data_IF_872448264960
#
_entry.id   IF_872448264960
#
_cell.length_a   1.000
_cell.length_b   1.000
_cell.length_c   1.000
_cell.angle_alpha   90.00
_cell.angle_beta   90.00
_cell.angle_gamma   90.00
#
_symmetry.space_group_name_H-M   'P 1'
#
loop_
_entity.id
_entity.type
_entity.pdbx_description
1 polymer ?
#
# COMPACT_ATOMS: atom_id res chain seq x y z
N UNK A 1 -15.68 -4.18 -4.51
CA UNK A 1 -14.40 -3.43 -4.23
C UNK A 1 -13.67 -3.89 -3.42
N UNK A 2 -12.18 -3.66 -3.31
CA UNK A 2 -11.10 -4.13 -2.64
C UNK A 2 -10.84 -3.12 -1.78
N UNK A 3 -10.63 -3.65 -0.36
CA UNK A 3 -9.62 -2.67 0.48
C UNK A 3 -8.16 -2.90 0.39
N UNK A 4 -7.23 -2.40 -0.30
CA UNK A 4 -5.86 -2.95 -0.56
C UNK A 4 -4.74 -2.17 0.05
N UNK A 5 -3.76 -2.49 0.51
CA UNK A 5 -2.52 -2.25 1.27
C UNK A 5 -1.51 -2.69 0.71
N UNK A 6 -0.71 -1.47 -0.14
CA UNK A 6 0.82 -1.49 -0.69
C UNK A 6 1.97 -1.40 -0.38
N UNK A 7 2.37 -2.57 -0.54
CA UNK A 7 3.99 -1.83 0.87
C UNK A 7 5.07 -1.79 -0.35
N UNK A 8 5.73 -0.68 -0.56
CA UNK A 8 7.05 -0.43 -1.52
C UNK A 8 7.85 0.78 -0.87
N UNK A 9 9.36 0.60 -1.53
CA UNK A 9 9.87 1.67 -1.32
C UNK A 9 10.21 2.61 -2.33
N UNK A 10 10.96 1.58 -3.54
CA UNK A 10 11.63 2.48 -4.34
C UNK A 10 11.03 2.94 -6.03
N UNK A 11 11.67 3.41 -6.42
CA UNK A 11 10.84 3.82 -7.90
C UNK A 11 10.33 2.95 -8.83
N UNK A 12 10.67 1.73 -8.61
CA UNK A 12 10.25 0.44 -9.36
C UNK A 12 8.55 0.22 -8.47
N UNK A 13 8.12 0.38 -7.03
CA UNK A 13 6.97 0.06 -6.56
C UNK A 13 6.50 1.80 -7.23
N UNK A 14 6.72 2.66 -7.12
CA UNK A 14 5.95 3.66 -7.48
C UNK A 14 5.11 3.50 -8.89
N UNK A 15 6.22 2.77 -9.75
CA UNK A 15 5.31 2.63 -11.19
C UNK A 15 3.96 1.57 -11.00
N UNK A 16 4.16 0.67 -9.84
CA UNK A 16 3.40 -0.22 -9.49
C UNK A 16 1.74 0.32 -8.78
N UNK A 17 2.13 1.61 -8.07
CA UNK A 17 1.28 2.37 -7.30
C UNK A 17 0.72 3.42 -8.41
N UNK A 18 1.33 4.10 -9.12
CA UNK A 18 0.46 4.84 -9.90
C UNK A 18 -0.39 4.08 -10.42
N UNK A 19 -0.45 2.89 -11.16
CA UNK A 19 -1.41 1.75 -11.99
C UNK A 19 -2.23 1.73 -11.46
N UNK A 20 -2.07 1.32 -9.87
CA UNK A 20 -2.98 0.97 -8.73
C UNK A 20 -4.45 2.19 -8.57
N UNK A 21 -3.24 3.45 -8.40
CA UNK A 21 -4.34 4.43 -8.06
C UNK A 21 -4.89 5.00 -8.97
N UNK A 22 -4.25 5.01 -10.39
CA UNK A 22 -4.89 5.46 -11.46
C UNK A 22 -6.59 4.15 -11.62
N UNK A 23 -6.54 3.14 -11.37
CA UNK A 23 -7.44 1.91 -11.00
C UNK A 23 -8.54 2.48 -10.32
N UNK A 24 -7.74 3.10 -9.25
CA UNK A 24 -9.38 4.03 -8.45
C UNK A 24 -9.72 4.23 -8.46
N UNK A 25 -9.74 5.61 -9.91
CA UNK A 25 -10.07 6.42 -10.22
C UNK A 25 -11.18 6.06 -11.28
N UNK A 26 -10.99 4.94 -11.89
CA UNK A 26 -12.01 4.53 -12.92
C UNK A 26 -12.77 4.08 -12.58
N UNK A 27 -14.14 4.35 -13.42
CA UNK A 27 -15.59 4.22 -13.17
C UNK A 27 -15.66 2.49 -12.51
N UNK A 28 -15.02 1.67 -12.85
CA UNK A 28 -15.06 -0.18 -12.17
C UNK A 28 -14.63 0.29 -10.73
N UNK A 29 -15.61 0.27 -10.07
CA UNK A 29 -15.41 0.01 -8.46
C UNK A 29 -14.61 -1.31 -7.97
N UNK A 30 -13.49 -1.43 -8.51
CA UNK A 30 -12.49 -2.91 -8.28
C UNK A 30 -11.92 -2.26 -6.96
N UNK A 31 -11.49 -0.99 -6.77
CA UNK A 31 -10.88 -0.41 -5.60
C UNK A 31 -12.16 -0.21 -4.94
N UNK A 32 -12.18 -0.62 -3.30
CA UNK A 32 -12.98 0.64 -2.36
C UNK A 32 -11.63 1.91 -1.21
N UNK A 33 -10.69 1.36 -1.16
CA UNK A 33 -9.58 1.98 -0.85
C UNK A 33 -7.83 1.68 -1.09
N UNK A 34 -7.57 2.38 -1.11
CA UNK A 34 -5.91 1.94 -1.20
C UNK A 34 -4.52 2.85 -0.05
N UNK A 35 -4.12 1.95 0.69
CA UNK A 35 -3.70 2.59 1.77
C UNK A 35 -1.67 2.08 1.53
N UNK A 36 -1.19 2.69 1.45
CA UNK A 36 0.26 2.93 1.26
C UNK A 36 1.69 2.46 2.50
N UNK A 37 2.00 1.55 2.99
CA UNK A 37 2.92 1.02 3.67
C UNK A 37 4.43 1.79 3.01
N UNK A 38 5.38 2.18 3.96
CA UNK A 38 6.68 2.50 3.41
C UNK A 38 7.75 2.61 4.40
N UNK A 39 9.27 2.00 4.07
CA UNK A 39 10.23 2.69 5.58
C UNK A 39 9.96 4.62 5.87
N UNK A 40 10.67 4.30 7.16
CA UNK A 40 11.24 5.61 7.33
C UNK A 40 12.16 6.60 6.12
N UNK A 41 11.97 7.90 6.67
CA UNK A 41 12.89 8.15 5.50
C UNK A 41 11.86 9.09 3.92
N UNK A 42 12.52 9.84 3.52
CA UNK A 42 11.89 10.41 2.30
C UNK A 42 12.71 9.12 0.75
N UNK A 43 11.69 8.19 0.94
CA UNK A 43 11.07 6.90 -0.50
C UNK A 43 10.65 7.72 -1.06
N UNK A 44 10.97 7.14 -2.48
CA UNK A 44 10.17 7.69 -3.89
C UNK A 44 8.35 7.07 -3.63
N UNK A 45 8.28 5.85 -2.83
CA UNK A 45 7.11 5.52 -2.61
C UNK A 45 5.57 6.68 -1.46
N UNK A 46 6.84 7.05 -0.86
CA UNK A 46 6.58 7.90 0.80
C UNK A 46 5.71 9.36 -0.30
N UNK A 47 6.86 10.06 -1.06
CA UNK A 47 7.11 10.92 -1.73
C UNK A 47 5.57 10.61 -2.67
N UNK A 48 5.69 9.85 -3.38
CA UNK A 48 4.43 9.76 -4.21
C UNK A 48 2.92 9.59 -3.21
N UNK A 49 3.00 8.91 -2.67
CA UNK A 49 1.61 8.79 -1.87
C UNK A 49 1.27 9.87 -0.89
N UNK A 50 1.70 11.16 -0.63
CA UNK A 50 1.66 12.01 -0.07
C UNK A 50 1.51 12.90 -1.07
N UNK A 51 2.40 12.95 -2.01
CA UNK A 51 1.87 13.75 -3.28
C UNK A 51 0.36 13.67 -4.01
N UNK A 52 0.33 12.25 -3.85
CA UNK A 52 -1.65 11.70 -4.44
C UNK A 52 -2.41 11.95 -3.44
N UNK A 53 -2.46 12.59 -2.31
CA UNK A 53 -3.40 12.10 -1.11
C UNK A 53 -3.21 10.72 -0.78
N UNK A 54 -2.22 9.62 -1.01
CA UNK A 54 -2.74 8.48 -0.58
C UNK A 54 -3.01 7.98 1.54
N UNK A 55 -3.49 7.67 1.73
CA UNK A 55 -3.53 7.64 2.99
C UNK A 55 -1.75 6.13 3.31
N UNK A 56 -1.07 6.67 4.20
CA UNK A 56 0.60 6.90 4.61
C UNK A 56 0.17 6.34 6.09
N UNK A 57 0.71 4.99 6.13
CA UNK A 57 1.46 3.84 7.25
C UNK A 57 2.81 3.71 7.41
N UNK A 58 3.08 4.36 8.50
CA UNK A 58 4.70 3.77 9.25
C UNK A 58 5.00 2.54 8.72
N UNK A 59 6.37 1.97 8.43
CA UNK A 59 6.61 -0.08 9.29
C UNK A 59 6.35 0.21 10.31
N UNK A 60 6.58 -0.73 11.12
CA UNK A 60 5.40 -1.83 10.99
C UNK A 60 3.94 -0.92 10.91
N UNK A 61 3.04 -1.68 10.33
CA UNK A 61 2.04 -0.96 10.06
C UNK A 61 0.96 -1.85 11.56
N UNK A 62 0.04 -0.54 11.92
CA UNK A 62 -0.68 -0.98 12.98
C UNK A 62 -2.10 -1.13 12.40
N UNK A 63 -2.11 -2.63 12.14
CA UNK A 63 -3.94 -2.63 11.40
C UNK A 63 -4.13 -3.71 12.23
N UNK A 64 -6.17 -3.44 11.83
CA UNK A 64 -7.02 -4.81 12.65
C UNK A 64 -7.53 -5.38 11.67
N UNK A 65 -7.57 -7.21 12.21
CA UNK A 65 -7.97 -7.58 11.72
C UNK A 65 -8.74 -7.61 10.72
N UNK A 66 -9.37 -8.22 9.36
CA UNK A 66 -10.09 -8.16 8.10
C UNK A 66 -10.13 -6.60 7.90
N UNK A 67 -9.32 -5.83 7.86
CA UNK A 67 -8.73 -4.32 7.68
C UNK A 67 -8.61 -3.92 6.42
N UNK A 68 -8.01 -4.82 5.48
CA UNK A 68 -7.91 -4.86 4.54
C UNK A 68 -8.12 -6.55 3.72
N UNK A 69 -8.73 -6.57 2.71
CA UNK A 69 -8.90 -7.66 2.30
C UNK A 69 -7.27 -8.50 0.95
N UNK A 70 -6.30 -7.42 0.59
CA UNK A 70 -5.59 -8.01 -0.41
C UNK A 70 -4.27 -7.04 0.09
N UNK A 71 -3.36 -7.52 0.22
CA UNK A 71 -1.78 -7.25 0.13
C UNK A 71 -1.28 -7.29 -0.90
N UNK A 72 -0.57 -6.13 -1.61
CA UNK A 72 0.74 -6.25 -2.69
C UNK A 72 1.85 -5.47 -2.42
N UNK A 73 2.71 -6.46 -2.54
CA UNK A 73 4.44 -5.90 -1.79
C UNK A 73 5.43 -5.80 -3.06
N UNK A 74 5.50 -4.63 -3.31
CA UNK A 74 6.31 -4.36 -4.60
C UNK A 74 7.83 -4.06 -3.77
N UNK A 75 9.03 -4.50 -4.59
CA UNK A 75 10.02 -3.45 -3.94
C UNK A 75 10.32 -3.22 -2.25
N UNK A 76 9.67 -3.90 -2.07
CA UNK A 76 9.87 -3.55 -0.29
C UNK A 76 10.96 -3.51 0.75
N UNK A 77 11.91 -4.18 0.77
CA UNK A 77 13.19 -4.31 0.97
C UNK A 77 13.21 -4.82 2.42
N UNK A 78 11.94 -5.14 3.02
CA UNK A 78 11.69 -5.61 4.52
C UNK A 78 11.20 -7.35 4.50
N UNK A 79 11.06 -8.10 5.33
CA UNK A 79 10.10 -8.96 5.46
C UNK A 79 8.97 -9.03 5.87
N UNK A 80 8.07 -9.26 5.91
CA UNK A 80 6.60 -8.96 5.98
C UNK A 80 6.56 -10.47 7.61
N UNK A 81 6.59 -10.21 9.04
CA UNK A 81 6.11 -10.35 9.81
C UNK A 81 4.58 -11.23 10.05
N UNK A 82 4.46 -12.50 10.28
CA UNK A 82 3.54 -13.56 9.97
C UNK A 82 2.24 -12.80 10.76
N UNK A 83 2.84 -11.79 11.77
CA UNK A 83 1.23 -11.10 12.71
C UNK A 83 1.04 -10.31 11.86
N UNK A 84 1.29 -9.70 10.45
CA UNK A 84 1.07 -8.58 9.90
C UNK A 84 0.15 -9.32 8.83
N UNK A 85 1.13 -10.75 8.37
CA UNK A 85 0.14 -11.64 7.03
C UNK A 85 -1.07 -12.17 7.95
N UNK A 86 -1.40 -12.53 8.67
CA UNK A 86 -2.59 -13.33 9.51
C UNK A 86 -3.85 -12.36 9.84
N UNK A 87 -3.69 -10.74 9.30
CA UNK A 87 -4.66 -9.77 9.37
C UNK A 87 -5.29 -9.51 8.30
N UNK A 88 -4.80 -10.39 6.97
CA UNK A 88 -5.53 -10.64 5.58
C UNK A 88 -6.30 -11.71 5.78
N UNK A 89 -7.65 -11.99 5.14
CA UNK A 89 -8.04 -12.73 5.43
C UNK A 89 -7.72 -14.17 4.53
#
# INVERSE_FOLDING_TARGET
PWRLMFFGTDQFAVEALKLLSSSRKSSEELLETLEVVSLSGDVPVKIFAQQNHLPLHSWPPIIAEGQFDVGVIVSFGCLLHESIINKFP
#
